data_IF_249033589339
#
_entry.id   IF_249033589339
#
_cell.length_a   1.000
_cell.length_b   1.000
_cell.length_c   1.000
_cell.angle_alpha   90.00
_cell.angle_beta   90.00
_cell.angle_gamma   90.00
#
_symmetry.space_group_name_H-M   'P 1'
#
loop_
_entity.id
_entity.type
_entity.pdbx_description
1 polymer ?
#
# COMPACT_ATOMS: atom_id res chain seq x y z
N UNK A 1 19.67 -8.39 -25.77
CA UNK A 1 21.32 -8.28 -24.62
C UNK A 1 20.34 -7.05 -23.58
N UNK A 2 19.53 -7.23 -22.45
CA UNK A 2 18.81 -6.11 -21.48
C UNK A 2 20.03 -5.20 -21.10
N UNK A 3 20.07 -4.08 -21.21
CA UNK A 3 20.67 -2.71 -20.91
C UNK A 3 21.02 -2.92 -19.38
N UNK A 4 22.13 -3.47 -18.72
CA UNK A 4 22.48 -2.94 -17.50
C UNK A 4 22.70 -1.74 -16.53
N UNK A 5 22.04 -0.41 -17.57
CA UNK A 5 22.41 1.11 -17.67
C UNK A 5 21.02 1.43 -17.33
N UNK A 6 21.27 1.94 -16.00
CA UNK A 6 19.74 2.88 -16.13
C UNK A 6 20.31 4.65 -16.28
N UNK A 7 20.09 5.37 -17.36
CA UNK A 7 20.77 6.61 -17.49
C UNK A 7 19.41 7.71 -16.52
N UNK A 8 20.06 8.62 -15.71
CA UNK A 8 19.44 9.74 -15.09
C UNK A 8 19.97 10.87 -15.68
N UNK A 9 19.50 11.87 -16.32
CA UNK A 9 19.85 13.02 -16.58
C UNK A 9 19.33 14.11 -16.03
N UNK A 10 19.80 15.19 -15.67
CA UNK A 10 19.22 16.25 -15.02
C UNK A 10 19.30 17.59 -16.23
N UNK A 11 18.09 18.03 -16.09
CA UNK A 11 18.27 19.08 -17.34
C UNK A 11 18.24 20.26 -16.64
N UNK A 12 19.12 21.91 -16.76
CA UNK A 12 18.43 22.97 -16.50
C UNK A 12 17.39 23.32 -17.25
N UNK A 13 15.98 24.36 -16.66
CA UNK A 13 15.15 24.39 -17.16
C UNK A 13 15.49 26.09 -16.99
N UNK A 14 14.87 27.10 -18.40
CA UNK A 14 15.12 28.71 -18.46
C UNK A 14 15.23 28.96 -17.27
N UNK A 15 15.68 30.22 -16.76
CA UNK A 15 15.86 30.89 -15.64
C UNK A 15 15.91 30.25 -14.44
N UNK A 16 16.05 28.95 -14.43
CA UNK A 16 16.08 28.14 -13.23
C UNK A 16 17.21 27.18 -12.47
N UNK A 17 18.57 27.81 -13.33
CA UNK A 17 19.87 27.88 -12.73
C UNK A 17 20.33 26.08 -12.84
N UNK A 18 21.27 26.02 -12.34
CA UNK A 18 21.62 24.45 -12.34
C UNK A 18 20.65 23.44 -11.00
N UNK A 19 21.02 22.12 -12.27
CA UNK A 19 20.12 21.35 -10.92
C UNK A 19 21.28 20.84 -10.11
N UNK A 20 20.90 21.03 -8.90
CA UNK A 20 21.48 20.06 -7.58
C UNK A 20 20.96 18.81 -7.10
N UNK A 21 21.27 18.06 -6.86
CA UNK A 21 20.71 16.54 -5.95
C UNK A 21 22.17 16.40 -4.48
N UNK A 22 21.64 16.12 -3.42
CA UNK A 22 21.95 15.40 -2.41
C UNK A 22 22.20 14.10 -2.36
N UNK A 23 21.51 13.71 -2.75
CA UNK A 23 21.55 11.73 -2.74
C UNK A 23 20.82 11.17 -3.76
N UNK A 24 21.16 10.35 -4.38
CA UNK A 24 19.79 9.36 -5.40
C UNK A 24 20.30 8.07 -4.82
N UNK A 25 19.15 7.11 -4.81
CA UNK A 25 19.10 6.19 -4.29
C UNK A 25 18.22 4.55 -5.26
N UNK A 26 18.89 3.90 -5.76
CA UNK A 26 18.15 2.64 -6.10
C UNK A 26 18.35 1.67 -5.58
N UNK A 27 17.04 1.10 -5.39
CA UNK A 27 16.87 -0.47 -4.21
C UNK A 27 16.14 -1.24 -5.09
N UNK A 28 16.02 -2.56 -4.81
CA UNK A 28 15.49 -3.25 -5.32
C UNK A 28 13.89 -3.44 -4.90
N UNK A 29 13.18 -3.86 -5.39
CA UNK A 29 11.71 -4.48 -5.28
C UNK A 29 11.78 -5.77 -5.26
N UNK A 30 10.74 -6.20 -4.53
CA UNK A 30 10.42 -7.89 -4.39
C UNK A 30 9.92 -7.94 -5.99
N UNK A 31 9.98 -9.14 -6.58
CA UNK A 31 10.19 -9.94 -7.77
C UNK A 31 8.40 -9.14 -8.65
N UNK A 32 7.95 -9.75 -7.92
CA UNK A 32 6.35 -9.87 -7.76
C UNK A 32 5.63 -8.16 -7.08
N UNK A 33 6.68 -7.51 -6.77
CA UNK A 33 6.03 -5.74 -6.81
C UNK A 33 4.97 -5.21 -7.77
N UNK A 34 3.68 -4.77 -7.60
CA UNK A 34 3.30 -4.24 -8.66
C UNK A 34 2.84 -4.83 -9.45
N UNK A 35 3.11 -5.78 -10.12
CA UNK A 35 2.56 -6.54 -11.46
C UNK A 35 1.15 -6.54 -11.81
N UNK A 36 0.06 -6.91 -11.10
CA UNK A 36 -1.18 -6.29 -11.32
C UNK A 36 -1.22 -5.49 -11.98
N UNK A 37 -0.44 -3.80 -11.85
CA UNK A 37 -0.46 -2.62 -12.18
C UNK A 37 -0.29 -2.47 -13.62
N UNK A 38 0.89 -3.39 -13.79
CA UNK A 38 1.48 -3.13 -15.51
C UNK A 38 0.38 -3.63 -16.42
N UNK A 39 -0.19 -5.38 -16.00
CA UNK A 39 -1.17 -5.51 -16.71
C UNK A 39 0.06 -6.42 -18.17
N UNK A 40 -0.85 -6.08 -18.91
CA UNK A 40 0.31 -6.98 -20.32
C UNK A 40 1.57 -6.26 -21.06
N UNK A 41 1.65 -4.73 -20.09
CA UNK A 41 2.30 -3.64 -20.99
C UNK A 41 3.41 -3.16 -19.60
N UNK A 42 4.64 -3.75 -20.39
CA UNK A 42 5.67 -3.36 -19.61
C UNK A 42 6.38 -1.74 -19.32
N UNK A 43 5.73 -0.93 -20.22
CA UNK A 43 5.97 0.52 -20.35
C UNK A 43 5.18 1.40 -19.62
N UNK A 44 4.48 1.18 -18.62
CA UNK A 44 4.08 2.43 -17.76
C UNK A 44 5.09 2.62 -16.07
N UNK A 45 5.35 3.65 -15.88
CA UNK A 45 6.13 3.91 -14.54
C UNK A 45 4.50 4.26 -13.72
N UNK A 46 5.37 3.91 -12.65
CA UNK A 46 4.64 3.85 -11.02
C UNK A 46 5.14 4.94 -10.47
N UNK A 47 4.89 6.15 -9.98
CA UNK A 47 5.20 6.97 -8.61
C UNK A 47 4.62 6.63 -7.61
N UNK A 48 4.95 6.41 -6.68
CA UNK A 48 4.45 6.25 -4.99
C UNK A 48 3.77 7.75 -4.31
N UNK A 49 2.62 7.33 -4.47
CA UNK A 49 1.55 8.33 -3.87
C UNK A 49 1.30 8.13 -2.33
N UNK A 50 0.82 7.43 -2.35
CA UNK A 50 0.82 6.63 -0.63
C UNK A 50 1.22 5.47 -0.44
N UNK A 51 2.05 5.53 0.67
CA UNK A 51 2.11 3.84 1.51
C UNK A 51 2.18 3.95 2.58
N UNK A 52 0.78 3.11 3.49
CA UNK A 52 0.33 3.39 5.11
C UNK A 52 0.53 2.45 5.82
N UNK A 53 0.87 2.00 6.63
CA UNK A 53 1.23 1.28 8.09
C UNK A 53 -0.19 1.30 8.60
N UNK A 54 -1.44 0.40 8.01
CA UNK A 54 -3.01 1.09 8.80
C UNK A 54 -2.98 0.54 10.26
N UNK A 55 -3.66 1.45 11.31
CA UNK A 55 -3.37 0.92 12.88
C UNK A 55 -2.18 0.78 13.11
N UNK A 56 -1.18 1.32 12.44
CA UNK A 56 0.11 1.79 13.52
C UNK A 56 0.64 2.53 13.67
N UNK A 57 0.98 3.66 14.61
CA UNK A 57 1.17 4.79 14.75
C UNK A 57 2.45 5.48 15.66
N UNK A 58 3.67 4.39 15.47
CA UNK A 58 4.81 4.47 16.01
C UNK A 58 6.04 4.93 15.14
N UNK A 59 5.99 5.94 14.30
CA UNK A 59 6.25 6.36 13.10
C UNK A 59 6.45 5.50 11.57
N UNK A 60 7.30 6.10 11.32
CA UNK A 60 7.70 5.18 9.60
C UNK A 60 8.30 4.01 9.92
N UNK A 61 7.61 2.87 8.83
CA UNK A 61 8.31 1.25 9.12
C UNK A 61 8.86 1.21 8.22
N UNK A 62 10.72 1.02 7.97
CA UNK A 62 11.73 0.62 6.57
C UNK A 62 12.64 -0.88 6.91
N UNK A 63 13.83 -0.62 6.71
CA UNK A 63 14.64 -1.70 7.15
C UNK A 63 14.91 -1.36 8.39
N UNK A 64 15.30 -2.91 9.10
CA UNK A 64 15.69 -4.08 8.48
C UNK A 64 14.14 -4.87 8.56
N UNK A 65 13.16 -4.50 8.79
CA UNK A 65 11.50 -4.56 9.16
C UNK A 65 11.22 -4.95 7.56
N UNK A 66 11.76 -4.12 6.70
CA UNK A 66 11.34 -3.92 5.50
C UNK A 66 12.90 -4.55 4.33
N UNK A 67 12.94 -5.89 4.03
CA UNK A 67 14.46 -5.32 3.68
C UNK A 67 14.71 -5.60 2.23
N UNK A 68 13.70 -4.72 1.64
CA UNK A 68 13.49 -3.67 -0.10
C UNK A 68 13.42 -1.79 0.83
N UNK A 69 13.79 -1.83 2.34
CA UNK A 69 13.84 -0.59 2.74
C UNK A 69 12.50 0.53 1.94
N UNK A 70 11.65 -0.07 1.75
CA UNK A 70 10.35 0.31 1.28
C UNK A 70 10.04 1.50 2.59
N UNK A 71 9.21 2.37 2.67
CA UNK A 71 8.89 3.39 3.80
C UNK A 71 7.69 3.30 3.80
N UNK A 72 7.10 2.70 4.67
CA UNK A 72 5.55 2.57 5.18
C UNK A 72 5.25 3.66 6.26
N UNK A 73 3.91 4.75 5.92
CA UNK A 73 3.84 5.72 6.60
C UNK A 73 3.33 5.63 7.95
N UNK A 74 2.96 5.88 8.57
CA UNK A 74 2.58 5.61 10.33
C UNK A 74 1.14 6.34 9.88
N UNK A 75 -0.02 5.23 10.33
CA UNK A 75 -1.48 5.83 10.23
C UNK A 75 -1.96 7.47 10.92
N UNK A 76 -0.90 7.68 11.33
CA UNK A 76 -0.79 9.40 12.75
C UNK A 76 -1.95 10.20 12.10
N UNK A 77 -1.68 10.59 10.42
CA UNK A 77 -2.68 11.95 9.90
C UNK A 77 -3.80 11.30 9.82
N UNK A 78 -4.36 10.28 9.92
CA UNK A 78 -5.72 9.62 9.10
C UNK A 78 -6.87 9.47 10.24
N UNK A 79 -8.16 10.28 10.43
CA UNK A 79 -8.85 10.16 11.11
C UNK A 79 -9.78 9.20 10.69
N UNK A 80 -10.92 7.97 11.60
CA UNK A 80 -11.12 8.36 12.70
C UNK A 80 -9.42 8.00 13.70
N UNK A 81 -8.90 8.39 14.58
CA UNK A 81 -8.18 8.48 15.42
C UNK A 81 -8.12 6.72 16.52
N UNK A 82 -8.20 5.74 15.53
CA UNK A 82 -8.70 4.39 15.84
C UNK A 82 -7.78 3.19 16.49
N UNK A 83 -6.47 3.76 17.33
CA UNK A 83 -5.78 2.68 17.77
C UNK A 83 -6.30 1.84 18.14
N UNK A 84 -5.94 0.49 16.92
CA UNK A 84 -6.14 -1.06 18.27
C UNK A 84 -4.48 -1.51 18.36
N UNK A 85 -3.97 -1.68 18.93
CA UNK A 85 -3.38 -2.33 19.92
C UNK A 85 -2.79 -3.25 18.90
N UNK A 86 -1.02 -3.17 18.19
CA UNK A 86 -0.30 -3.92 17.64
C UNK A 86 -0.61 -4.95 18.46
N UNK A 87 -0.96 -6.00 17.66
CA UNK A 87 -0.97 -7.92 18.35
C UNK A 87 -0.04 -7.96 18.33
N UNK A 88 1.12 -8.60 19.01
CA UNK A 88 2.00 -9.01 18.83
C UNK A 88 1.96 -10.39 18.84
N UNK A 89 1.19 -10.89 18.15
CA UNK A 89 0.71 -12.46 17.65
C UNK A 89 2.31 -12.51 16.95
N UNK A 90 2.46 -14.49 17.61
CA UNK A 90 3.68 -15.10 16.87
C UNK A 90 2.75 -15.18 15.28
N UNK A 91 3.66 -14.77 14.86
CA UNK A 91 3.36 -15.05 13.06
C UNK A 91 3.20 -15.75 12.62
N UNK A 92 1.89 -16.88 12.59
CA UNK A 92 1.48 -18.09 12.34
C UNK A 92 0.86 -18.04 11.34
N UNK A 93 0.67 -17.06 10.42
CA UNK A 93 -0.24 -16.79 9.16
C UNK A 93 0.37 -16.79 7.96
N UNK A 94 -0.48 -17.33 7.08
CA UNK A 94 0.17 -17.88 5.62
C UNK A 94 0.49 -16.40 4.60
N UNK A 95 1.14 -16.78 4.47
CA UNK A 95 2.27 -15.53 3.26
C UNK A 95 1.26 -15.77 1.93
N UNK A 96 1.13 -16.73 1.71
CA UNK A 96 1.80 -17.47 0.37
C UNK A 96 0.45 -17.02 -0.94
N UNK A 97 -0.88 -16.13 -0.15
CA UNK A 97 -1.01 -15.48 -1.28
C UNK A 97 -1.10 -14.18 -1.56
N UNK A 98 0.07 -13.49 -0.62
CA UNK A 98 0.93 -12.30 -1.27
C UNK A 98 1.73 -11.83 -1.81
N UNK A 99 2.18 -11.71 -3.17
CA UNK A 99 3.24 -11.54 -3.72
C UNK A 99 4.14 -10.28 -3.65
N UNK A 100 3.85 -9.20 -3.18
CA UNK A 100 4.23 -8.22 -3.33
C UNK A 100 4.63 -7.86 -1.92
N UNK A 101 5.12 -8.95 -1.14
CA UNK A 101 6.02 -9.28 0.38
C UNK A 101 6.16 -8.11 0.98
N UNK A 102 4.67 -8.03 1.81
CA UNK A 102 5.03 -6.58 2.54
C UNK A 102 5.99 -7.32 3.75
N UNK A 103 6.30 -6.14 4.78
CA UNK A 103 6.34 -6.50 6.20
C UNK A 103 5.80 -7.39 6.67
N UNK A 104 5.97 -8.32 7.76
CA UNK A 104 4.95 -9.14 8.50
C UNK A 104 4.43 -8.02 9.40
N UNK A 105 4.99 -6.91 9.73
CA UNK A 105 5.03 -6.06 10.77
C UNK A 105 3.65 -5.11 10.39
N UNK A 106 3.50 -4.95 8.86
CA UNK A 106 2.74 -4.27 8.80
C UNK A 106 1.14 -4.62 8.32
N UNK A 107 1.41 -6.09 8.32
CA UNK A 107 0.22 -6.86 8.78
C UNK A 107 -0.50 -7.39 10.03
N UNK A 108 0.31 -6.80 11.02
CA UNK A 108 -0.04 -7.30 12.09
C UNK A 108 -0.50 -6.12 13.02
N UNK A 109 -0.71 -4.87 12.38
CA UNK A 109 -1.55 -3.98 12.70
C UNK A 109 -3.14 -3.65 12.58
N UNK A 110 -3.92 -3.16 13.01
CA UNK A 110 -5.14 -3.01 12.08
C UNK A 110 -5.64 -2.01 12.86
N UNK A 111 -6.85 -1.65 12.27
CA UNK A 111 -8.04 -0.39 12.22
C UNK A 111 -9.23 -1.22 12.16
N UNK A 112 -10.00 -0.68 13.34
CA UNK A 112 -11.53 -1.23 13.29
C UNK A 112 -12.32 -0.53 12.62
N UNK A 113 -12.06 0.61 11.80
CA UNK A 113 -12.92 1.19 10.89
C UNK A 113 -12.23 1.98 9.62
N UNK A 114 -12.35 1.46 9.19
CA UNK A 114 -11.14 2.11 7.87
C UNK A 114 -12.01 3.00 7.11
N UNK A 115 -11.55 4.07 7.26
CA UNK A 115 -12.14 5.77 6.73
C UNK A 115 -11.10 6.38 6.10
N UNK A 116 -10.46 5.87 5.14
CA UNK A 116 -9.42 7.31 4.26
C UNK A 116 -10.05 8.63 3.55
N UNK A 117 -9.40 9.47 3.45
CA UNK A 117 -9.52 10.37 2.37
C UNK A 117 -8.03 10.94 2.11
N UNK A 118 -7.62 10.44 0.82
CA UNK A 118 -6.37 10.70 0.42
C UNK A 118 -5.62 11.64 -0.84
N UNK A 119 -5.59 12.94 -0.26
CA UNK A 119 -5.74 14.05 -1.81
C UNK A 119 -4.73 13.56 -2.86
N UNK A 120 -4.93 13.42 -4.16
CA UNK A 120 -4.12 13.03 -5.20
C UNK A 120 -3.46 14.35 -5.93
N UNK A 121 -2.25 14.22 -6.51
CA UNK A 121 -1.89 15.17 -7.52
C UNK A 121 -2.45 15.21 -8.86
N UNK A 122 -3.48 14.41 -9.32
CA UNK A 122 -4.24 14.08 -10.54
C UNK A 122 -3.30 14.24 -11.21
N UNK A 123 -2.32 13.50 -11.60
CA UNK A 123 -1.18 12.83 -12.75
C UNK A 123 -1.28 11.87 -13.70
N UNK A 124 -2.65 10.66 -13.16
CA UNK A 124 -3.09 10.02 -14.17
C UNK A 124 -4.10 8.94 -13.11
N UNK A 125 -3.72 7.88 -13.39
CA UNK A 125 -4.75 6.43 -13.05
C UNK A 125 -3.76 6.03 -11.85
N UNK A 126 -4.39 5.64 -11.10
CA UNK A 126 -3.92 5.07 -9.60
C UNK A 126 -3.83 3.88 -9.35
N UNK A 127 -3.51 2.64 -9.09
CA UNK A 127 -2.97 1.57 -8.53
C UNK A 127 -3.27 1.72 -7.16
N UNK A 128 -4.37 1.40 -6.63
CA UNK A 128 -4.11 0.85 -4.94
C UNK A 128 -4.29 -0.68 -4.67
N UNK A 129 -3.37 -1.10 -3.58
CA UNK A 129 -2.86 -2.07 -3.32
C UNK A 129 -3.32 -2.35 -1.68
N UNK A 130 -4.47 -2.89 -1.34
CA UNK A 130 -4.73 -3.02 0.53
C UNK A 130 -4.31 -4.43 0.79
N UNK A 131 -3.89 -4.87 1.77
CA UNK A 131 -3.13 -5.83 2.29
C UNK A 131 -4.07 -6.34 3.22
N UNK A 132 -4.33 -7.32 3.77
CA UNK A 132 -5.49 -7.34 4.52
C UNK A 132 -4.66 -9.29 5.26
N UNK A 133 -5.06 -9.01 6.63
CA UNK A 133 -4.31 -10.76 7.46
C UNK A 133 -5.47 -10.88 8.74
N UNK A 134 -5.57 -11.90 8.76
CA UNK A 134 -6.42 -12.60 9.52
C UNK A 134 -5.69 -13.12 11.20
N UNK A 135 -5.46 -11.58 11.62
CA UNK A 135 -4.33 -12.38 12.58
C UNK A 135 -5.69 -12.63 14.22
N UNK A 136 -7.22 -12.21 13.44
CA UNK A 136 -7.80 -12.80 14.78
C UNK A 136 -8.69 -13.95 14.63
N UNK A 137 -8.76 -14.72 16.03
CA UNK A 137 -9.90 -15.95 16.02
C UNK A 137 -11.51 -15.74 15.36
N UNK A 138 -11.17 -14.56 14.19
CA UNK A 138 -13.40 -14.36 13.71
C UNK A 138 -12.70 -14.05 12.35
N UNK A 139 -13.47 -14.26 11.37
CA UNK A 139 -13.50 -13.98 9.94
C UNK A 139 -14.49 -12.99 9.63
N UNK A 140 -13.81 -11.73 9.70
CA UNK A 140 -14.71 -10.39 9.19
C UNK A 140 -15.25 -10.25 7.61
N UNK A 141 -16.11 -10.38 7.16
CA UNK A 141 -16.62 -9.73 5.73
C UNK A 141 -17.34 -8.65 6.25
N UNK A 142 -16.97 -7.78 5.10
CA UNK A 142 -17.18 -5.80 4.39
C UNK A 142 -17.06 -6.20 3.05
N UNK A 143 -18.03 -5.13 2.85
CA UNK A 143 -17.80 -4.29 1.08
C UNK A 143 -16.36 -3.56 1.12
N UNK A 144 -15.61 -3.51 0.53
CA UNK A 144 -14.36 -2.16 0.30
C UNK A 144 -15.48 -1.24 -0.98
N UNK A 145 -15.34 -0.11 -0.18
CA UNK A 145 -15.64 0.59 -1.46
C UNK A 145 -14.79 1.99 -1.67
N UNK A 146 -14.86 2.18 -2.52
CA UNK A 146 -13.30 3.75 -3.45
C UNK A 146 -14.51 4.50 -3.82
N UNK A 147 -13.96 5.80 -3.28
CA UNK A 147 -15.21 6.63 -4.04
C UNK A 147 -16.77 6.68 -4.04
N UNK A 148 -17.05 5.86 -2.92
CA UNK A 148 -18.68 5.60 -3.02
C UNK A 148 -18.97 4.72 -3.54
N UNK A 149 -18.25 4.09 -4.35
CA UNK A 149 -18.41 3.03 -5.22
C UNK A 149 -18.20 1.42 -4.26
N UNK A 150 -18.95 0.56 -4.45
CA UNK A 150 -18.62 -1.06 -3.98
C UNK A 150 -17.11 -1.67 -5.28
N UNK A 151 -16.46 -1.90 -4.47
CA UNK A 151 -15.35 -2.44 -5.60
C UNK A 151 -15.34 -3.86 -5.58
N UNK A 152 -15.29 -3.95 -4.09
CA UNK A 152 -15.41 -5.42 -4.22
C UNK A 152 -16.49 -5.47 -2.87
N UNK A 153 -17.63 -6.43 -2.86
CA UNK A 153 -18.39 -7.10 -1.98
C UNK A 153 -18.08 -8.62 -1.40
N UNK A 154 -18.97 -8.41 -0.09
CA UNK A 154 -18.88 -9.40 0.82
C UNK A 154 -17.18 -10.46 0.88
N UNK A 155 -16.30 -9.83 0.94
CA UNK A 155 -15.11 -9.66 1.14
C UNK A 155 -14.54 -10.32 2.59
N UNK A 156 -14.62 -11.55 2.83
CA UNK A 156 -13.95 -12.45 4.31
C UNK A 156 -12.47 -12.10 4.08
N UNK A 157 -11.91 -11.75 5.06
CA UNK A 157 -10.58 -12.26 5.24
C UNK A 157 -10.84 -13.52 6.49
N UNK A 158 -9.79 -14.54 5.38
CA UNK A 158 -9.92 -15.75 6.56
C UNK A 158 -8.49 -15.85 7.71
N UNK A 159 -9.56 -16.16 9.03
CA UNK A 159 -8.06 -16.47 9.65
C UNK A 159 -6.63 -17.23 9.35
N UNK A 160 -5.82 -16.89 10.08
CA UNK A 160 -3.72 -17.01 9.90
C UNK A 160 -4.01 -17.09 8.30
N UNK A 161 -4.62 -16.16 7.47
CA UNK A 161 -4.33 -16.14 6.23
C UNK A 161 -4.17 -14.38 5.82
N UNK A 162 -2.94 -14.43 5.16
CA UNK A 162 -2.74 -12.70 4.42
C UNK A 162 -3.06 -12.86 2.86
N UNK A 163 -3.83 -11.57 2.68
CA UNK A 163 -4.25 -11.74 1.15
C UNK A 163 -4.35 -10.24 0.93
N UNK A 164 -4.28 -9.63 -0.60
CA UNK A 164 -4.21 -8.58 -0.97
C UNK A 164 -5.45 -8.16 -2.05
N UNK A 165 -5.99 -7.50 -1.96
CA UNK A 165 -6.89 -6.65 -3.42
C UNK A 165 -6.63 -6.08 -3.82
N UNK A 166 -6.18 -5.24 -5.57
CA UNK A 166 -5.57 -4.29 -6.07
C UNK A 166 -7.17 -3.75 -7.02
N UNK A 167 -6.71 -2.53 -7.11
CA UNK A 167 -7.79 -1.85 -7.80
C UNK A 167 -7.08 -1.07 -8.68
N UNK A 168 -7.94 -0.21 -9.67
CA UNK A 168 -7.17 0.67 -11.21
C UNK A 168 -8.30 1.70 -11.03
N UNK A 169 -7.71 3.04 -10.89
CA UNK A 169 -8.51 4.21 -10.01
C UNK A 169 -8.34 4.55 -11.23
N UNK A 170 -9.53 5.42 -12.15
CA UNK A 170 -9.08 6.47 -13.26
C UNK A 170 -9.21 7.98 -12.78
N UNK A 171 -8.22 9.06 -12.95
CA UNK A 171 -8.63 10.20 -13.28
C UNK A 171 -9.10 10.47 -12.16
N UNK A 172 -8.67 10.48 -10.57
CA UNK A 172 -9.18 11.12 -9.50
C UNK A 172 -8.44 11.85 -8.73
N UNK A 173 -8.79 13.01 -8.07
CA UNK A 173 -8.38 13.95 -7.55
C UNK A 173 -7.89 13.56 -5.97
N UNK A 174 -8.74 12.79 -5.52
CA UNK A 174 -8.92 12.22 -3.95
C UNK A 174 -9.49 11.04 -4.04
N UNK A 175 -8.58 10.17 -3.59
CA UNK A 175 -9.32 8.52 -3.58
C UNK A 175 -9.93 8.38 -1.60
N UNK A 176 -11.17 8.23 -1.81
CA UNK A 176 -11.90 8.26 -0.53
C UNK A 176 -11.70 6.44 -0.74
N UNK A 177 -11.31 5.57 0.79
CA UNK A 177 -11.54 4.13 1.03
C UNK A 177 -12.62 3.71 2.52
N UNK A 178 -13.31 3.15 1.80
CA UNK A 178 -14.30 2.40 3.07
C UNK A 178 -14.38 1.50 3.39
N UNK A 179 -14.23 0.87 4.72
CA UNK A 179 -14.99 -0.79 4.51
C UNK A 179 -15.96 -0.67 5.42
N UNK A 180 -17.40 -1.43 4.46
CA UNK A 180 -17.97 -1.56 5.41
C UNK A 180 -18.71 -3.13 6.21
N UNK A 181 -18.54 -3.11 7.15
CA UNK A 181 -18.75 -4.22 7.93
C UNK A 181 -20.40 -5.04 7.75
N UNK A 182 -20.32 -6.37 6.76
CA UNK A 182 -21.26 -6.90 6.87
C UNK A 182 -21.37 -7.90 8.09
N UNK A 183 -20.44 -8.87 8.79
CA UNK A 183 -20.57 -9.33 9.68
C UNK A 183 -19.06 -9.58 10.16
N UNK A 184 -19.17 -10.09 11.87
CA UNK A 184 -18.15 -10.55 12.07
C UNK A 184 -18.46 -11.95 12.68
N UNK A 185 -18.23 -13.05 12.41
CA UNK A 185 -18.29 -14.12 12.63
C UNK A 185 -17.15 -14.76 12.63
#
# INVERSE_FOLDING_TARGET
MASDILPLCFHSIPNGGFPVISSLELRPLPPEAYVSAFGDSNDKLLRKSYRINCGYNDGPLRYPLDPYDRIWDADEDFSPYHVSAGFDVESNFSLSNIKESPPIAVLQSRELQLLYRLPLDNQGDYHVVLYFAGILPVSPSFDVIINGEVVQSNYTVMQWEANSLFFSVKGIKTLNITLKTISYY
#
